data_IF_742068223925
#
_entry.id   IF_742068223925
#
_cell.length_a   1.000
_cell.length_b   1.000
_cell.length_c   1.000
_cell.angle_alpha   90.00
_cell.angle_beta   90.00
_cell.angle_gamma   90.00
#
_symmetry.space_group_name_H-M   'P 1'
#
loop_
_entity.id
_entity.type
_entity.pdbx_description
1 polymer ?
#
# COMPACT_ATOMS: atom_id res chain seq x y z
N UNK A 1 -2.80 4.00 -1.68
CA UNK A 1 -2.64 5.46 -2.10
C UNK A 1 -2.28 6.27 -1.62
N UNK A 2 -0.87 7.00 -1.93
CA UNK A 2 0.05 7.89 -0.62
C UNK A 2 -0.52 9.27 -1.20
N UNK A 3 -0.99 9.70 -2.11
CA UNK A 3 -1.78 11.27 -2.49
C UNK A 3 -1.94 11.88 -1.55
N UNK A 4 -1.32 13.01 -0.72
CA UNK A 4 -1.24 13.74 0.11
C UNK A 4 -3.18 14.33 0.26
N UNK A 5 -3.68 14.35 -1.21
CA UNK A 5 -5.26 14.94 -0.50
C UNK A 5 -6.37 13.30 -0.53
N UNK A 6 -5.42 12.40 -1.20
CA UNK A 6 -6.63 11.18 -0.85
C UNK A 6 -6.33 10.50 0.14
N UNK A 7 -5.11 9.76 0.67
CA UNK A 7 -4.79 9.47 2.10
C UNK A 7 -5.92 8.01 2.38
N UNK A 8 -5.85 7.69 1.08
CA UNK A 8 -7.04 5.93 1.22
C UNK A 8 -6.46 4.67 1.12
N UNK A 9 -6.78 3.73 2.10
CA UNK A 9 -8.37 4.27 3.24
C UNK A 9 -7.66 4.68 3.93
N UNK A 10 -8.45 5.75 4.44
CA UNK A 10 -8.46 6.36 6.01
C UNK A 10 -7.89 5.09 7.24
N UNK A 11 -6.72 5.60 8.23
CA UNK A 11 -6.44 4.58 9.53
C UNK A 11 -7.44 3.44 9.78
N UNK A 12 -8.45 3.98 10.25
CA UNK A 12 -9.50 3.33 10.67
C UNK A 12 -10.05 1.88 9.55
N UNK A 13 -10.19 2.01 8.48
CA UNK A 13 -10.07 1.02 7.15
C UNK A 13 -9.02 0.42 7.12
N UNK A 14 -7.89 0.68 7.07
CA UNK A 14 -6.42 0.01 7.00
C UNK A 14 -6.25 -1.02 8.29
N UNK A 15 -6.91 -0.52 9.41
CA UNK A 15 -6.62 -1.56 10.90
C UNK A 15 -7.74 -2.68 10.66
N UNK A 16 -8.80 -2.58 9.94
CA UNK A 16 -9.85 -2.90 9.86
C UNK A 16 -9.16 -3.97 8.75
N UNK A 17 -8.49 -3.92 7.78
CA UNK A 17 -8.49 -4.66 6.72
C UNK A 17 -6.79 -5.11 7.50
N UNK A 18 -6.35 -5.14 8.18
CA UNK A 18 -5.13 -5.72 8.88
C UNK A 18 -6.00 -7.10 9.87
N UNK A 19 -6.88 -6.69 10.60
CA UNK A 19 -8.11 -7.25 11.16
C UNK A 19 -8.07 -8.56 10.00
N UNK A 20 -8.82 -7.85 8.84
CA UNK A 20 -9.47 -9.27 7.90
C UNK A 20 -8.86 -10.33 7.61
N UNK A 21 -7.29 -9.48 7.23
CA UNK A 21 -5.99 -10.31 6.84
C UNK A 21 -6.34 -10.09 4.99
N UNK A 22 -6.49 -8.94 4.78
CA UNK A 22 -6.97 -8.89 3.57
C UNK A 22 -4.78 -8.49 3.06
N UNK A 23 -4.85 -8.56 1.40
CA UNK A 23 -3.53 -8.03 1.33
C UNK A 23 -3.82 -6.86 0.93
N UNK A 24 -2.47 -5.68 0.48
CA UNK A 24 -2.20 -4.53 0.50
C UNK A 24 -1.66 -4.50 -0.56
N UNK A 25 -2.04 -2.82 -1.09
CA UNK A 25 -1.23 -2.26 -2.18
C UNK A 25 -0.48 -0.62 -1.65
N UNK A 26 0.85 -0.57 -2.12
CA UNK A 26 0.94 0.66 -1.88
C UNK A 26 1.46 1.72 -3.17
N UNK A 27 0.42 2.60 -3.82
CA UNK A 27 0.70 3.29 -4.54
C UNK A 27 1.16 4.64 -4.75
N UNK A 28 1.01 5.24 -5.47
CA UNK A 28 1.14 6.89 -5.31
C UNK A 28 0.31 7.72 -6.18
N UNK A 29 -0.32 6.94 -6.82
CA UNK A 29 -1.63 7.36 -8.14
C UNK A 29 -0.56 8.74 -8.85
N UNK A 30 0.48 8.63 -9.26
CA UNK A 30 1.45 9.62 -9.86
C UNK A 30 0.99 9.72 -11.44
N UNK A 31 0.82 10.89 -11.71
CA UNK A 31 0.51 11.81 -12.67
C UNK A 31 1.34 12.82 -13.78
N UNK A 32 2.29 13.05 -12.33
CA UNK A 32 4.14 13.16 -12.47
C UNK A 32 4.81 12.42 -11.86
N UNK A 33 6.27 12.83 -12.53
CA UNK A 33 7.24 12.19 -11.59
C UNK A 33 8.07 12.75 -10.37
N UNK A 34 7.70 13.53 -9.86
CA UNK A 34 7.89 14.14 -8.63
C UNK A 34 6.66 13.44 -7.60
N UNK A 35 5.95 13.10 -8.21
CA UNK A 35 4.73 12.00 -7.24
C UNK A 35 4.95 10.81 -6.36
N UNK A 36 5.90 10.50 -7.25
CA UNK A 36 6.39 8.93 -6.75
C UNK A 36 6.96 9.45 -5.40
N UNK A 37 7.68 10.53 -5.15
CA UNK A 37 8.03 11.12 -3.62
C UNK A 37 6.86 10.45 -2.81
N UNK A 38 5.84 10.34 -2.73
CA UNK A 38 4.85 10.27 -1.55
C UNK A 38 4.47 8.28 -1.02
N UNK A 39 5.79 7.86 -2.09
CA UNK A 39 5.37 6.36 -1.46
C UNK A 39 5.98 5.94 0.14
N UNK A 40 6.64 6.81 0.30
CA UNK A 40 7.41 6.67 2.07
C UNK A 40 6.06 7.04 3.00
N UNK A 41 5.08 8.11 2.38
CA UNK A 41 4.03 8.31 3.37
C UNK A 41 2.75 7.41 3.57
N UNK A 42 2.99 6.42 2.28
CA UNK A 42 1.62 5.44 2.74
C UNK A 42 2.93 4.40 3.33
N UNK A 43 3.74 3.92 3.48
CA UNK A 43 4.67 2.96 3.79
C UNK A 43 4.41 3.12 5.31
N UNK A 44 5.00 4.33 5.74
CA UNK A 44 4.70 4.71 7.25
C UNK A 44 3.16 4.79 7.85
N UNK A 45 2.04 5.06 7.16
CA UNK A 45 0.96 4.68 7.45
C UNK A 45 0.61 3.41 7.31
N UNK A 46 0.94 2.37 6.51
CA UNK A 46 0.68 0.81 6.63
C UNK A 46 1.47 0.57 7.68
N UNK A 47 3.12 1.07 8.62
CA UNK A 47 3.64 0.40 9.21
C UNK A 47 2.48 1.04 10.84
N UNK A 48 2.30 2.34 10.66
CA UNK A 48 1.38 2.51 11.84
C UNK A 48 -0.08 1.65 12.03
N UNK A 49 -0.03 1.15 10.88
CA UNK A 49 -1.60 0.43 11.08
C UNK A 49 -1.10 -1.22 11.24
N UNK A 50 0.23 -1.59 11.09
CA UNK A 50 0.47 -2.76 11.48
C UNK A 50 0.66 -3.69 10.69
N UNK A 51 0.82 -3.60 9.21
CA UNK A 51 0.44 -4.25 7.87
C UNK A 51 1.84 -4.85 7.63
N UNK A 52 1.68 -6.46 7.51
CA UNK A 52 2.93 -7.07 7.92
C UNK A 52 3.61 -7.34 6.51
N UNK A 53 5.02 -7.11 5.98
CA UNK A 53 5.66 -6.86 4.87
C UNK A 53 4.97 -7.71 3.72
N UNK A 54 5.10 -9.30 4.33
CA UNK A 54 4.93 -9.88 3.30
C UNK A 54 3.68 -9.52 2.99
N UNK A 55 2.33 -9.42 2.80
CA UNK A 55 1.34 -8.96 2.74
C UNK A 55 0.49 -7.79 1.95
N UNK A 56 1.83 -7.08 2.14
CA UNK A 56 2.11 -6.00 1.14
C UNK A 56 2.46 -6.49 -0.66
N UNK A 57 1.91 -6.43 -1.64
CA UNK A 57 1.87 -6.98 -2.52
C UNK A 57 3.08 -6.51 -3.29
N UNK A 58 3.31 -5.27 -3.28
CA UNK A 58 4.07 -4.45 -3.80
C UNK A 58 5.47 -4.67 -3.41
N UNK A 59 5.49 -5.68 -2.52
CA UNK A 59 7.30 -5.57 -1.78
C UNK A 59 7.69 -7.49 -2.21
N UNK A 60 6.40 -7.85 -3.59
CA UNK A 60 6.82 -9.07 -3.92
C UNK A 60 7.83 -9.32 -4.88
N UNK A 61 8.58 -10.03 -5.67
CA UNK A 61 8.95 -10.42 -6.98
C UNK A 61 7.79 -10.36 -8.01
N UNK A 62 8.08 -9.57 -9.25
CA UNK A 62 7.28 -8.98 -10.58
C UNK A 62 6.63 -11.15 -10.69
N UNK A 63 7.46 -11.80 -10.64
CA UNK A 63 6.96 -13.31 -10.95
C UNK A 63 6.31 -13.73 -10.16
N UNK A 64 6.18 -13.51 -8.69
CA UNK A 64 5.00 -13.86 -7.64
C UNK A 64 3.90 -13.26 -7.97
N UNK A 65 4.17 -11.80 -8.07
CA UNK A 65 3.27 -10.77 -8.62
C UNK A 65 1.87 -11.34 -9.63
N UNK A 66 2.53 -11.57 -10.49
CA UNK A 66 1.73 -12.01 -11.99
C UNK A 66 1.17 -13.48 -11.59
N UNK A 67 1.94 -14.71 -11.03
CA UNK A 67 1.36 -15.63 -10.92
C UNK A 67 0.20 -16.11 -9.74
N UNK A 68 0.31 -14.50 -8.87
CA UNK A 68 -1.25 -14.54 -7.80
C UNK A 68 -2.24 -13.81 -9.09
N UNK A 69 -1.67 -12.79 -9.94
CA UNK A 69 -3.04 -11.66 -10.41
C UNK A 69 -3.53 -12.53 -11.50
N UNK A 70 -2.59 -13.45 -12.49
CA UNK A 70 -3.45 -14.51 -13.81
C UNK A 70 -4.47 -15.28 -13.21
#
# INVERSE_FOLDING_TARGET
NCRPERQDPPLRLLRAAVAAGTLFSIDTDAHAPGQLDWQRSGCARAEECGVPADRVVTTWSAERLLEWAG
#
